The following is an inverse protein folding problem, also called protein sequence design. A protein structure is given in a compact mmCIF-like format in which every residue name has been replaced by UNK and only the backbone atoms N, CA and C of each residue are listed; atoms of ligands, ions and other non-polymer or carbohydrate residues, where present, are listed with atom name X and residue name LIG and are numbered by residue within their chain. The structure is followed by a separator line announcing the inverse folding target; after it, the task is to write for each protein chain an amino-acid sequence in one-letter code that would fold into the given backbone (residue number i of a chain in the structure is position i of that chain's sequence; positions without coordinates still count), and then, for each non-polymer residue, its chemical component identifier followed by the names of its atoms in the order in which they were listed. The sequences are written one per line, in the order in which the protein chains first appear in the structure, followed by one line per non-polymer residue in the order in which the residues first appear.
data_IF_129533374341
#
_entry.id   IF_129533374341
#
_cell.length_a   1.000
_cell.length_b   1.000
_cell.length_c   1.000
_cell.angle_alpha   90.00
_cell.angle_beta   90.00
_cell.angle_gamma   90.00
#
_symmetry.space_group_name_H-M   'P 1'
#
loop_
_entity.id
_entity.type
_entity.pdbx_description
1 polymer ?
#
# COMPACT_ATOMS: atom_id res chain seq x y z
N UNK A 1 -8.49 -7.97 -6.68
CA UNK A 1 -8.48 -7.10 -5.93
C UNK A 1 -8.59 -7.22 -4.51
N UNK A 2 -9.21 -8.45 -3.98
CA UNK A 2 -9.28 -9.24 -2.60
C UNK A 2 -7.97 -9.21 -2.06
N UNK A 3 -6.66 -9.19 -2.50
CA UNK A 3 -5.36 -9.42 -2.06
C UNK A 3 -4.66 -7.61 -1.68
N UNK A 4 -5.09 -6.79 -2.78
CA UNK A 4 -4.62 -5.78 -2.86
C UNK A 4 -5.13 -4.75 -1.36
N UNK A 5 -6.90 -5.02 -1.11
CA UNK A 5 -7.11 -4.68 -0.44
C UNK A 5 -6.90 -5.64 1.33
N UNK A 6 -6.38 -6.56 1.59
CA UNK A 6 -5.91 -7.32 2.77
C UNK A 6 -4.35 -6.49 2.96
N UNK A 7 -3.81 -6.24 1.73
CA UNK A 7 -2.10 -5.80 1.73
C UNK A 7 -2.42 -4.56 2.50
N UNK A 8 -3.35 -3.47 1.87
CA UNK A 8 -3.46 -2.42 2.63
C UNK A 8 -4.04 -2.85 4.21
N UNK A 9 -5.15 -3.56 4.55
CA UNK A 9 -5.24 -3.69 5.69
C UNK A 9 -4.22 -4.09 6.90
N UNK A 10 -2.97 -4.35 6.20
CA UNK A 10 -2.11 -4.52 6.61
C UNK A 10 -1.88 -3.19 7.72
N UNK A 11 -1.58 -2.17 6.88
CA UNK A 11 -1.03 -0.91 7.68
C UNK A 11 -2.23 -0.32 8.83
N UNK A 12 -1.71 -0.34 9.82
CA UNK A 12 -2.51 0.07 10.98
C UNK A 12 -3.14 1.18 10.94
N UNK A 13 -4.67 0.65 11.09
CA UNK A 13 -5.52 2.30 10.62
C UNK A 13 -6.47 2.63 9.62
N UNK A 14 -6.28 1.22 8.35
CA UNK A 14 -6.95 0.79 7.12
C UNK A 14 -7.48 -0.11 7.25
N UNK A 15 -9.49 0.14 7.85
CA UNK A 15 -9.99 -0.95 7.71
C UNK A 15 -10.54 -1.14 6.23
N UNK A 16 -11.57 -1.92 5.96
CA UNK A 16 -12.28 -2.49 5.08
C UNK A 16 -12.81 -1.70 4.30
N UNK A 17 -13.54 -0.78 4.94
CA UNK A 17 -14.22 0.67 4.33
C UNK A 17 -12.96 1.44 3.36
N UNK A 18 -12.30 1.66 4.21
CA UNK A 18 -10.98 2.26 3.59
C UNK A 18 -9.79 1.66 2.61
N UNK A 19 -9.93 0.67 2.53
CA UNK A 19 -9.11 -0.21 1.56
C UNK A 19 -9.72 -0.03 0.61
N UNK A 20 -11.05 -0.43 0.20
CA UNK A 20 -11.87 -0.25 -1.01
C UNK A 20 -12.22 0.90 -1.51
N UNK A 21 -12.08 2.24 -0.34
CA UNK A 21 -12.20 3.68 -1.20
C UNK A 21 -10.45 3.66 -1.58
N UNK A 22 -9.64 3.69 -1.25
CA UNK A 22 -8.41 3.09 -1.62
C UNK A 22 -8.00 2.85 -2.99
N UNK A 23 -8.66 1.05 -3.41
CA UNK A 23 -8.35 0.72 -4.40
C UNK A 23 -9.55 1.37 -5.46
N UNK A 24 -10.31 2.25 -4.80
CA UNK A 24 -11.37 3.21 -6.10
C UNK A 24 -10.57 4.31 -6.40
N UNK A 25 -9.79 4.79 -5.86
CA UNK A 25 -9.12 6.07 -5.41
C UNK A 25 -7.64 5.70 -6.40
N UNK A 26 -7.34 4.57 -6.78
CA UNK A 26 -6.40 3.95 -7.88
C UNK A 26 -4.76 3.68 -6.76
N UNK A 27 -5.09 3.37 -5.75
CA UNK A 27 -4.34 3.13 -4.65
C UNK A 27 -4.48 1.69 -4.59
N UNK A 28 -3.89 0.86 -5.38
CA UNK A 28 -4.24 -0.34 -5.04
C UNK A 28 -3.26 -1.31 -4.30
N UNK A 29 -2.39 -0.68 -4.09
CA UNK A 29 -0.52 -1.27 -3.76
C UNK A 29 -0.42 -0.01 -2.42
N UNK A 30 0.51 -1.05 -1.52
CA UNK A 30 1.43 -0.22 -0.61
C UNK A 30 2.43 0.37 -1.43
N UNK A 31 2.93 -0.02 -2.43
CA UNK A 31 4.03 0.89 -3.33
C UNK A 31 3.34 2.08 -3.30
N UNK A 32 2.11 2.38 -4.36
CA UNK A 32 1.47 3.67 -4.44
C UNK A 32 0.80 4.22 -3.31
N UNK A 33 0.77 3.91 -2.73
CA UNK A 33 0.25 4.27 -0.74
C UNK A 33 1.86 5.33 -0.42
N UNK A 34 2.93 4.43 -0.46
CA UNK A 34 4.25 4.97 0.11
C UNK A 34 4.77 6.36 -1.10
N UNK A 35 4.23 6.00 -1.98
CA UNK A 35 4.32 7.26 -3.45
C UNK A 35 3.04 8.24 -3.07
N UNK A 36 2.10 7.94 -2.77
CA UNK A 36 0.83 9.11 -2.61
C UNK A 36 1.39 10.04 -1.87
N UNK A 37 0.75 11.33 -1.68
CA UNK A 37 0.84 12.75 -1.31
C UNK A 37 0.27 12.26 -0.71
N UNK A 38 0.06 13.47 0.63
CA UNK A 38 -0.57 13.30 1.92
C UNK A 38 -2.36 13.69 1.49
N UNK A 39 -2.16 15.08 0.21
CA UNK A 39 -3.18 15.50 -0.10
C UNK A 39 -4.21 14.30 -0.90
N UNK A 40 -3.44 13.63 -1.37
CA UNK A 40 -4.55 12.79 -2.43
C UNK A 40 -4.86 11.96 -1.46
N UNK A 41 -4.56 11.33 -0.41
CA UNK A 41 -5.18 10.28 0.82
C UNK A 41 -6.02 11.02 1.83
N UNK A 42 -5.91 12.74 1.76
CA UNK A 42 -6.61 13.50 2.85
C UNK A 42 -8.21 13.28 1.80
N UNK A 43 -7.70 13.25 0.36
CA UNK A 43 -9.38 13.58 -0.34
C UNK A 43 -10.23 12.47 -0.34
N UNK A 44 -9.77 11.22 0.51
CA UNK A 44 -10.35 10.09 0.85
C UNK A 44 -11.15 10.20 1.90
N UNK A 45 -12.79 10.71 1.94
CA UNK A 45 -13.38 10.49 2.97
C UNK A 45 -13.48 9.55 3.99
N UNK A 46 -13.16 9.85 5.30
CA UNK A 46 -12.98 9.51 6.74
C UNK A 46 -11.46 8.95 7.18
N UNK A 47 -10.65 9.81 6.05
CA UNK A 47 -9.37 9.70 6.30
C UNK A 47 -8.77 10.47 7.61
N UNK A 48 -8.29 10.09 8.78
CA UNK A 48 -7.49 11.49 9.26
C UNK A 48 -6.14 11.64 8.90
N UNK A 49 -5.81 12.96 8.43
CA UNK A 49 -4.46 13.50 8.44
C UNK A 49 -3.39 13.59 9.29
N UNK A 50 -3.49 12.93 10.59
CA UNK A 50 -2.68 12.65 11.70
C UNK A 50 -2.40 10.90 11.08
N UNK A 51 -3.35 10.12 10.79
CA UNK A 51 -3.21 8.74 10.34
C UNK A 51 -2.77 8.45 8.87
N UNK A 52 -2.65 9.84 8.23
CA UNK A 52 -2.07 9.64 6.89
C UNK A 52 -0.79 9.47 6.87
N UNK A 53 0.12 10.44 7.86
CA UNK A 53 1.39 10.27 7.85
C UNK A 53 1.93 9.34 8.82
N UNK A 54 0.76 8.05 9.67
CA UNK A 54 1.59 7.12 9.80
C UNK A 54 1.15 6.01 8.89
N UNK A 55 0.42 5.74 8.45
CA UNK A 55 0.22 5.14 6.95
C UNK A 55 1.16 5.45 5.83
N UNK A 56 1.41 6.65 5.82
CA UNK A 56 2.72 6.13 4.32
C UNK A 56 3.91 6.35 5.10
N UNK A 57 4.29 6.51 6.51
CA UNK A 57 5.99 6.41 6.98
C UNK A 57 5.62 4.82 7.10
N UNK A 58 4.62 3.79 7.75
CA UNK A 58 4.05 2.34 7.72
C UNK A 58 4.60 1.84 5.96
N UNK A 59 3.99 2.25 5.20
CA UNK A 59 3.87 1.70 3.54
C UNK A 59 5.21 1.63 3.40
N UNK A 60 6.09 3.41 3.32
CA UNK A 60 7.38 3.56 3.40
C UNK A 60 8.34 2.55 3.78
N UNK A 61 7.98 2.37 4.53
CA UNK A 61 8.92 1.11 5.53
C UNK A 61 8.77 -0.25 5.34
N UNK A 62 7.06 -0.72 4.78
CA UNK A 62 7.20 -1.74 4.05
C UNK A 62 7.41 -1.96 2.86
N UNK A 63 7.36 -0.75 2.22
CA UNK A 63 7.92 -0.86 0.84
C UNK A 63 9.35 -1.42 0.62
N UNK A 64 10.22 0.10 1.25
CA UNK A 64 11.55 -0.16 1.13
C UNK A 64 12.39 -1.45 1.76
N UNK A 65 11.21 -2.11 2.40
CA UNK A 65 11.90 -3.60 2.91
C UNK A 65 11.42 -4.66 1.81
N UNK A 66 10.55 -4.38 1.08
CA UNK A 66 9.73 -5.49 -0.24
C UNK A 66 10.66 -5.07 -1.51
N UNK A 67 11.31 -3.45 -1.47
CA UNK A 67 12.49 -3.68 -2.85
C UNK A 67 13.69 -4.33 -2.47
N UNK A 68 13.75 -4.55 -1.20
CA UNK A 68 15.22 -5.35 -0.89
C UNK A 68 14.86 -7.08 -1.24
N UNK A 69 13.40 -7.37 -1.09
CA UNK A 69 13.35 -8.93 -1.34
C UNK A 69 12.51 -9.08 -2.70
N UNK A 70 12.44 -7.70 -3.67
CA UNK A 70 12.07 -8.25 -4.99
C UNK A 70 13.39 -8.31 -6.27
N UNK A 71 14.33 -8.23 -5.61
CA UNK A 71 15.58 -7.63 -6.51
C UNK A 71 16.47 -9.24 -6.57
N UNK A 72 15.74 -10.46 -5.81
CA UNK A 72 16.35 -11.59 -6.29
C UNK A 72 15.00 -12.60 -6.38
N UNK A 73 15.67 -13.08 -7.49
CA UNK A 73 14.97 -14.49 -7.92
C UNK A 73 13.94 -14.22 -8.90
N UNK A 74 13.67 -13.50 -9.83
CA UNK A 74 12.79 -14.18 -11.22
C UNK A 74 13.86 -14.18 -12.27
N UNK A 75 14.58 -15.60 -12.05
CA UNK A 75 15.20 -16.43 -13.36
C UNK A 75 14.25 -17.73 -12.67
N UNK A 76 13.51 -17.97 -13.55
CA UNK A 76 12.54 -19.16 -13.91
C UNK A 76 13.49 -20.22 -14.89
N UNK A 77 13.31 -21.51 -14.06
CA UNK A 77 13.62 -22.64 -14.83
C UNK A 77 13.23 -23.10 -15.86
N UNK A 78 14.23 -23.01 -16.90
CA UNK A 78 13.97 -23.73 -17.96
C UNK A 78 15.11 -24.84 -18.16
N UNK A 79 14.77 -26.03 -17.77
CA UNK A 79 14.69 -27.83 -18.22
C UNK A 79 15.32 -27.95 -19.88
N UNK A 80 16.23 -28.11 -19.95
CA UNK A 80 16.27 -29.71 -20.78
C UNK A 80 18.31 -30.00 -20.66
#
# INVERSE_FOLDING_TARGET
MKEKMKELQKLKGIGEILSRRLVDASYDSIAKVAGAEHKGLERIAGMNPQKIRDIVTQARKMTGEAEKGRHTWSADKNKR
#
